data_IF_627573951124
#
_entry.id   IF_627573951124
#
_cell.length_a   1.000
_cell.length_b   1.000
_cell.length_c   1.000
_cell.angle_alpha   90.00
_cell.angle_beta   90.00
_cell.angle_gamma   90.00
#
_symmetry.space_group_name_H-M   'P 1'
#
loop_
_entity.id
_entity.type
_entity.pdbx_description
1 polymer ?
#
# COMPACT_ATOMS: atom_id res chain seq x y z
N UNK A 1 -10.00 -13.31 -13.13
CA UNK A 1 -8.34 -13.88 -13.02
C UNK A 1 -8.19 -14.88 -11.94
N UNK A 2 -6.80 -14.89 -11.49
CA UNK A 2 -6.61 -16.08 -10.22
C UNK A 2 -6.60 -15.21 -8.97
N UNK A 3 -6.68 -13.78 -9.06
CA UNK A 3 -7.02 -13.16 -7.92
C UNK A 3 -8.34 -12.71 -7.18
N UNK A 4 -9.45 -13.38 -8.16
CA UNK A 4 -10.92 -13.18 -7.93
C UNK A 4 -10.89 -14.05 -7.39
N UNK A 5 -10.45 -15.74 -7.72
CA UNK A 5 -10.64 -16.74 -7.17
C UNK A 5 -9.93 -17.11 -5.71
N UNK A 6 -8.94 -16.14 -5.42
CA UNK A 6 -8.30 -16.23 -3.95
C UNK A 6 -9.15 -14.52 -3.33
N UNK A 7 -9.68 -13.97 -3.58
CA UNK A 7 -10.71 -12.82 -2.99
C UNK A 7 -11.80 -14.09 -2.21
N UNK A 8 -12.24 -14.70 -3.49
CA UNK A 8 -14.09 -15.28 -3.33
C UNK A 8 -13.37 -16.69 -2.09
N UNK A 9 -12.42 -16.85 -2.20
CA UNK A 9 -11.97 -18.36 -0.78
C UNK A 9 -11.59 -17.51 0.00
N UNK A 10 -10.90 -16.52 0.35
CA UNK A 10 -10.64 -16.09 1.93
C UNK A 10 -10.47 -16.26 2.62
N UNK A 11 -12.01 -17.04 3.06
CA UNK A 11 -11.85 -17.10 4.21
C UNK A 11 -11.39 -18.95 4.88
N UNK A 12 -11.23 -19.53 3.62
CA UNK A 12 -10.20 -20.90 3.66
C UNK A 12 -8.89 -20.42 3.96
N UNK A 13 -8.14 -19.88 3.61
CA UNK A 13 -6.61 -19.28 4.01
C UNK A 13 -6.53 -18.64 5.57
N UNK A 14 -5.53 -19.35 6.29
CA UNK A 14 -5.38 -18.58 7.34
C UNK A 14 -4.44 -17.15 7.40
N UNK A 15 -3.92 -16.98 6.10
CA UNK A 15 -2.45 -16.20 5.99
C UNK A 15 -2.83 -15.84 4.45
N UNK A 16 -2.75 -15.01 3.78
CA UNK A 16 -2.24 -14.77 2.46
C UNK A 16 -1.31 -13.38 1.72
N UNK A 17 -0.13 -14.81 1.20
CA UNK A 17 0.81 -13.81 1.03
C UNK A 17 1.15 -13.67 -0.77
N UNK A 18 0.54 -13.01 -1.35
CA UNK A 18 0.53 -12.24 -2.60
C UNK A 18 1.89 -11.30 -3.13
N UNK A 19 2.38 -12.08 -4.60
CA UNK A 19 2.72 -11.11 -4.90
C UNK A 19 3.09 -11.26 -6.74
N UNK A 20 2.64 -10.13 -6.80
CA UNK A 20 2.03 -9.92 -8.21
C UNK A 20 3.07 -9.10 -9.15
N UNK A 21 3.99 -9.42 -10.14
CA UNK A 21 4.72 -9.24 -10.79
C UNK A 21 4.06 -9.17 -12.04
N UNK A 22 4.59 -8.05 -13.05
CA UNK A 22 4.74 -7.49 -14.43
C UNK A 22 4.33 -8.53 -15.84
N UNK A 23 4.27 -9.72 -15.18
CA UNK A 23 3.39 -10.94 -16.14
C UNK A 23 2.09 -10.74 -16.53
N UNK A 24 1.12 -9.51 -15.91
CA UNK A 24 -0.10 -9.64 -16.13
C UNK A 24 -0.28 -8.50 -17.04
N UNK A 25 -0.72 -8.29 -18.53
CA UNK A 25 -0.81 -6.80 -19.21
C UNK A 25 -1.89 -5.86 -18.77
N UNK A 26 -2.14 -5.46 -17.51
CA UNK A 26 -3.02 -5.32 -16.57
C UNK A 26 -2.94 -3.74 -17.09
N UNK A 27 -4.13 -3.10 -17.68
CA UNK A 27 -4.12 -1.49 -17.85
C UNK A 27 -4.34 -1.10 -16.82
N UNK A 28 -3.81 0.65 -16.49
CA UNK A 28 -3.63 1.14 -14.98
C UNK A 28 -4.98 1.13 -14.16
N UNK A 29 -5.80 1.29 -15.39
CA UNK A 29 -7.42 1.07 -14.35
C UNK A 29 -8.14 -0.41 -13.41
N UNK A 30 -7.74 -1.41 -14.29
CA UNK A 30 -7.54 -3.19 -13.84
C UNK A 30 -6.95 -2.96 -12.98
N UNK A 31 -5.45 -2.30 -12.81
CA UNK A 31 -4.70 -2.54 -11.69
C UNK A 31 -4.88 -1.74 -10.32
N UNK A 32 -5.72 -0.52 -10.74
CA UNK A 32 -6.22 0.22 -9.69
C UNK A 32 -7.36 -0.54 -9.06
N UNK A 33 -8.35 -0.99 -9.49
CA UNK A 33 -9.08 -2.01 -9.33
C UNK A 33 -8.85 -3.52 -8.48
N UNK A 34 -7.72 -3.80 -8.88
CA UNK A 34 -7.16 -5.19 -8.28
C UNK A 34 -6.52 -4.72 -6.99
N UNK A 35 -5.69 -3.79 -7.23
CA UNK A 35 -4.91 -3.32 -5.45
C UNK A 35 -6.47 -2.95 -4.93
N UNK A 36 -7.62 -2.10 -5.17
CA UNK A 36 -8.68 -1.93 -4.47
C UNK A 36 -9.20 -3.12 -3.73
N UNK A 37 -9.68 -4.38 -4.20
CA UNK A 37 -9.78 -5.54 -4.28
C UNK A 37 -9.38 -6.68 -3.12
N UNK A 38 -7.78 -6.29 -3.32
CA UNK A 38 -6.43 -6.80 -2.59
C UNK A 38 -6.82 -6.24 -0.70
N UNK A 39 -6.86 -5.08 -0.85
CA UNK A 39 -6.61 -3.99 -0.23
C UNK A 39 -8.11 -4.57 1.16
N UNK A 40 -8.71 -4.84 0.41
CA UNK A 40 -10.46 -5.53 1.24
C UNK A 40 -9.96 -6.66 1.57
N UNK A 41 -9.00 -7.64 1.36
CA UNK A 41 -9.05 -9.06 1.82
C UNK A 41 -8.68 -8.99 2.94
N UNK A 42 -9.60 -9.49 4.31
CA UNK A 42 -9.13 -9.74 5.47
C UNK A 42 -7.98 -10.89 5.58
N UNK A 43 -8.17 -11.99 4.87
CA UNK A 43 -6.40 -13.17 5.26
C UNK A 43 -5.74 -12.04 4.71
N UNK A 44 -5.05 -11.25 3.93
CA UNK A 44 -4.12 -10.70 3.35
C UNK A 44 -3.19 -10.38 4.40
N UNK A 45 -1.97 -11.07 4.49
CA UNK A 45 -0.68 -10.63 5.40
C UNK A 45 0.39 -9.74 4.58
N UNK A 46 0.00 -10.47 3.85
CA UNK A 46 1.43 -9.56 2.94
C UNK A 46 0.97 -9.33 1.40
N UNK A 47 1.23 -8.31 0.57
CA UNK A 47 1.08 -7.82 -0.53
C UNK A 47 2.33 -7.15 -1.12
N UNK A 48 3.05 -7.55 -2.47
CA UNK A 48 3.70 -7.09 -3.05
C UNK A 48 2.73 -6.74 -4.54
N UNK A 49 3.52 -5.50 -5.57
CA UNK A 49 2.77 -5.04 -6.34
C UNK A 49 3.99 -5.04 -7.65
N UNK A 50 4.36 -5.36 -8.47
CA UNK A 50 5.08 -5.08 -9.22
C UNK A 50 4.59 -4.29 -10.58
N UNK A 51 3.80 -3.74 -10.98
CA UNK A 51 2.80 -3.24 -11.94
C UNK A 51 1.91 -1.80 -11.70
N UNK A 52 1.75 -0.95 -12.40
CA UNK A 52 1.08 0.65 -13.14
C UNK A 52 0.07 0.42 -12.07
N UNK A 53 -0.72 0.88 -11.05
CA UNK A 53 -1.71 1.57 -10.43
C UNK A 53 -2.00 2.48 -10.43
N UNK A 54 -1.36 3.75 -10.74
CA UNK A 54 -1.55 5.00 -11.28
C UNK A 54 -2.25 5.71 -9.46
N UNK A 55 -2.73 4.98 -8.77
CA UNK A 55 -3.75 5.74 -7.52
C UNK A 55 -4.52 4.30 -6.93
N UNK A 56 -4.28 4.76 -5.20
CA UNK A 56 -4.64 3.69 -4.20
C UNK A 56 -6.49 3.74 -4.02
N UNK A 57 -6.82 2.94 -3.09
CA UNK A 57 -8.26 2.85 -3.45
C UNK A 57 -8.76 4.32 -2.13
N UNK A 58 -9.64 5.09 -2.41
CA UNK A 58 -9.77 5.29 -1.27
C UNK A 58 -10.20 4.89 0.11
N UNK A 59 -9.86 5.48 1.62
CA UNK A 59 -9.80 4.69 2.79
C UNK A 59 -11.70 4.61 2.90
N UNK A 60 -11.89 3.43 3.33
CA UNK A 60 -13.05 2.84 3.60
C UNK A 60 -12.73 1.80 4.79
N UNK A 61 -13.67 1.91 5.68
CA UNK A 61 -14.04 0.79 6.70
C UNK A 61 -13.30 -0.72 6.67
N UNK A 62 -13.74 -1.15 5.41
CA UNK A 62 -13.42 -2.06 4.52
C UNK A 62 -11.82 -2.62 4.62
N UNK A 63 -10.73 -1.53 4.63
CA UNK A 63 -9.62 -1.80 4.63
C UNK A 63 -8.91 -3.17 5.51
N UNK A 64 -8.15 -4.16 4.60
CA UNK A 64 -7.51 -4.57 5.44
C UNK A 64 -6.79 -4.53 6.58
N UNK A 65 -7.58 -4.95 7.82
CA UNK A 65 -6.62 -4.65 8.68
C UNK A 65 -5.86 -5.58 9.30
N UNK A 66 -5.56 -7.04 8.76
CA UNK A 66 -4.21 -7.73 8.98
C UNK A 66 -2.98 -7.48 7.98
N UNK A 67 -2.61 -6.41 7.12
CA UNK A 67 -1.96 -6.69 6.20
C UNK A 67 -0.90 -6.22 6.94
N UNK A 68 0.02 -6.80 7.20
CA UNK A 68 1.45 -6.70 7.53
C UNK A 68 2.45 -6.20 6.51
N UNK A 69 2.60 -6.22 5.44
CA UNK A 69 3.48 -5.81 4.81
C UNK A 69 3.40 -5.93 3.27
N UNK A 70 3.56 -4.59 3.07
CA UNK A 70 3.49 -4.27 1.83
C UNK A 70 4.53 -3.49 1.15
N UNK A 71 4.26 -3.72 -0.38
CA UNK A 71 5.91 -3.72 -1.30
C UNK A 71 5.13 -3.02 -2.60
N UNK A 72 5.84 -2.05 -2.85
CA UNK A 72 5.09 -1.37 -4.13
C UNK A 72 6.52 -1.05 -4.92
N UNK A 73 6.47 -1.58 -6.30
CA UNK A 73 7.45 -1.44 -8.04
C UNK A 73 6.89 -0.90 -8.47
N UNK A 74 7.18 0.31 -9.54
CA UNK A 74 6.75 0.72 -10.87
C UNK A 74 5.09 0.57 -11.09
N UNK A 75 4.38 1.04 -9.62
CA UNK A 75 3.52 1.45 -9.17
C UNK A 75 2.63 2.95 -9.83
N UNK A 76 3.66 3.68 -10.03
CA UNK A 76 3.57 4.77 -10.60
C UNK A 76 2.66 5.75 -9.86
N UNK A 77 2.09 6.01 -8.45
CA UNK A 77 1.17 7.09 -7.57
C UNK A 77 2.14 8.06 -7.65
N UNK A 78 0.57 9.04 -8.21
CA UNK A 78 0.86 10.10 -8.64
C UNK A 78 0.07 10.84 -7.05
N UNK A 79 -0.56 10.31 -6.16
CA UNK A 79 -1.39 10.67 -4.86
C UNK A 79 -0.46 10.37 -4.00
N UNK A 80 -0.28 11.18 -2.71
CA UNK A 80 0.46 10.27 -1.53
C UNK A 80 0.31 9.47 -1.16
N UNK A 81 0.79 8.64 -0.88
CA UNK A 81 0.50 6.64 -0.70
C UNK A 81 -0.17 6.72 0.42
N UNK A 82 0.94 7.87 1.81
CA UNK A 82 0.60 7.56 2.93
C UNK A 82 -0.68 7.83 3.81
N UNK A 83 -1.96 8.80 3.34
CA UNK A 83 -3.10 9.04 3.53
C UNK A 83 -4.00 7.74 3.52
N UNK A 84 -3.49 6.77 2.78
CA UNK A 84 -3.95 5.21 2.87
C UNK A 84 -3.54 4.52 3.73
N UNK A 85 -1.90 4.40 3.03
CA UNK A 85 -1.07 3.53 4.14
C UNK A 85 -1.05 3.94 5.57
N UNK A 86 -1.03 4.74 5.74
CA UNK A 86 -1.19 5.55 7.15
C UNK A 86 -2.83 4.76 8.40
N UNK A 87 -3.39 3.62 7.39
CA UNK A 87 -4.56 3.78 8.03
C UNK A 87 -4.63 2.21 8.31
N UNK A 88 -3.69 1.42 7.97
CA UNK A 88 -3.38 0.08 8.34
C UNK A 88 -2.79 -0.28 9.44
N UNK A 89 -3.91 -0.89 10.36
CA UNK A 89 -3.20 -0.42 12.01
C UNK A 89 -1.92 -1.51 12.31
N UNK A 90 -1.98 -2.92 11.49
CA UNK A 90 -1.22 -3.97 11.62
C UNK A 90 0.05 -3.74 10.92
N UNK A 91 0.05 -3.09 9.83
CA UNK A 91 1.69 -2.67 8.84
C UNK A 91 2.42 -2.54 9.50
N UNK A 92 2.99 -3.58 9.40
CA UNK A 92 5.02 -3.80 9.81
C UNK A 92 5.93 -3.49 9.03
N UNK A 93 5.54 -3.59 7.97
CA UNK A 93 7.04 -3.41 6.71
C UNK A 93 6.16 -2.80 5.50
N UNK A 94 6.75 -1.53 5.10
CA UNK A 94 6.26 -0.62 4.14
C UNK A 94 7.68 -0.58 3.23
N UNK A 95 7.42 -1.01 1.86
CA UNK A 95 8.73 -0.94 1.10
C UNK A 95 7.94 -0.04 -0.27
N UNK A 96 8.59 0.99 -0.59
CA UNK A 96 8.15 1.95 -2.32
C UNK A 96 9.53 2.16 -2.37
N UNK A 97 9.53 1.26 -3.33
CA UNK A 97 10.58 1.03 -4.47
C UNK A 97 10.67 1.74 -6.08
N UNK A 98 11.82 1.40 -6.81
CA UNK A 98 11.51 2.16 -8.27
C UNK A 98 10.29 2.34 -8.66
N UNK A 99 10.13 3.40 -8.87
CA UNK A 99 8.63 4.09 -9.93
C UNK A 99 7.80 3.91 -8.98
N UNK A 100 7.56 3.76 -7.57
CA UNK A 100 5.88 3.39 -6.86
C UNK A 100 5.63 4.18 -6.55
N UNK A 101 6.17 5.83 -6.72
CA UNK A 101 5.20 6.97 -6.33
C UNK A 101 6.48 7.79 -7.22
N UNK A 102 5.66 8.64 -7.66
CA UNK A 102 5.91 9.95 -8.81
C UNK A 102 5.53 10.89 -8.47
N UNK A 103 5.00 10.93 -7.08
CA UNK A 103 4.55 12.81 -6.87
C UNK A 103 5.95 13.02 -6.06
N UNK A 104 5.93 14.58 -5.79
CA UNK A 104 7.04 15.31 -5.21
C UNK A 104 6.88 15.33 -3.84
N UNK A 105 5.89 15.10 -2.60
CA UNK A 105 6.19 15.47 -1.25
C UNK A 105 5.13 14.23 -0.70
N UNK A 106 5.36 13.60 0.43
CA UNK A 106 4.67 12.86 0.93
C UNK A 106 4.69 12.91 2.47
N UNK A 107 3.93 12.98 3.19
CA UNK A 107 3.37 13.69 4.19
C UNK A 107 2.77 12.25 5.11
N UNK A 108 3.53 11.84 6.25
CA UNK A 108 3.27 10.83 7.13
C UNK A 108 2.73 11.18 8.16
N UNK A 109 1.70 10.36 8.98
CA UNK A 109 0.87 11.09 10.46
C UNK A 109 2.08 9.95 11.25
N UNK A 110 2.76 11.04 12.17
CA UNK A 110 3.32 9.88 13.45
C UNK A 110 2.57 8.77 14.24
N UNK A 111 1.03 9.10 14.21
CA UNK A 111 0.56 8.66 14.99
C UNK A 111 -0.49 7.39 13.57
N UNK A 112 -0.53 7.69 12.85
CA UNK A 112 -0.69 6.34 11.66
C UNK A 112 -0.42 5.31 11.67
N UNK A 113 0.81 4.73 11.82
CA UNK A 113 1.73 3.90 12.03
C UNK A 113 2.21 3.13 13.38
N UNK A 114 1.12 2.53 13.61
CA UNK A 114 1.42 2.03 15.30
C UNK A 114 1.63 0.72 15.26
N UNK A 115 2.56 0.14 14.50
CA UNK A 115 3.22 -1.27 14.16
C UNK A 115 4.31 -0.84 13.35
N UNK A 116 4.70 0.08 12.67
CA UNK A 116 5.33 -0.13 11.66
C UNK A 116 7.09 0.05 12.41
N UNK A 117 7.73 -0.97 11.28
CA UNK A 117 8.83 -1.51 11.99
C UNK A 117 10.08 -1.55 11.42
N UNK A 118 9.88 -1.23 10.13
CA UNK A 118 10.91 -1.45 8.78
C UNK A 118 9.77 -0.15 8.03
N UNK A 119 10.56 0.76 7.66
CA UNK A 119 10.12 1.87 5.92
C UNK A 119 11.41 1.15 5.34
N UNK A 120 11.31 0.99 4.05
CA UNK A 120 12.33 1.64 2.71
C UNK A 120 11.55 2.27 1.59
N UNK A 121 12.19 3.28 1.71
CA UNK A 121 12.09 3.93 0.35
C UNK A 121 13.68 3.98 -0.59
N UNK A 122 13.53 3.47 -1.92
CA UNK A 122 14.08 3.49 -2.72
C UNK A 122 13.73 3.48 -4.00
N UNK A 123 14.93 4.63 -4.97
CA UNK A 123 14.29 4.81 -6.84
C UNK A 123 13.09 5.29 -6.11
N UNK A 124 13.34 6.42 -5.83
CA UNK A 124 11.77 7.48 -6.40
C UNK A 124 12.30 8.84 -6.51
N UNK A 125 12.62 8.92 -8.36
CA UNK A 125 13.49 10.18 -8.51
C UNK A 125 12.87 11.25 -8.54
N UNK A 126 11.20 11.40 -8.37
CA UNK A 126 10.36 12.23 -7.93
C UNK A 126 10.14 13.29 -6.66
N UNK A 127 10.69 12.34 -5.94
CA UNK A 127 10.65 12.51 -4.35
C UNK A 127 11.06 13.50 -3.87
N UNK A 128 11.05 14.68 -4.08
CA UNK A 128 11.70 16.16 -3.19
C UNK A 128 11.58 16.19 -1.60
N UNK A 129 10.21 15.92 -0.99
CA UNK A 129 10.14 15.67 -0.05
C UNK A 129 9.53 15.09 0.90
N UNK A 130 9.89 14.16 1.93
CA UNK A 130 9.24 13.54 2.81
C UNK A 130 9.09 13.91 4.20
N UNK A 131 8.16 14.45 4.88
CA UNK A 131 7.54 15.26 6.19
C UNK A 131 6.77 14.07 7.12
N UNK A 132 7.35 14.31 8.17
CA UNK A 132 6.22 13.06 9.39
C UNK A 132 5.72 14.36 10.24
N UNK A 133 4.57 14.55 9.92
CA UNK A 133 3.37 15.06 11.09
C UNK A 133 3.72 14.27 12.34
N UNK A 134 4.32 14.75 13.01
CA UNK A 134 4.01 14.64 14.61
C UNK A 134 2.85 15.44 15.47
N UNK A 135 1.78 14.69 15.83
CA UNK A 135 0.86 14.85 16.51
C UNK A 135 1.32 15.82 17.52
N UNK A 136 1.82 17.11 17.49
CA UNK A 136 1.97 17.76 18.60
C UNK A 136 0.90 18.14 19.32
N UNK A 137 0.65 17.62 20.45
CA UNK A 137 0.16 18.27 21.69
C UNK A 137 1.01 20.23 21.70
N UNK A 138 0.86 20.45 21.46
CA UNK A 138 1.27 22.07 21.65
C UNK A 138 0.84 22.10 23.27
N UNK A 139 1.98 22.40 23.75
CA UNK A 139 2.09 22.37 25.16
C UNK A 139 2.70 24.28 25.36
N UNK A 140 1.66 24.80 25.61
CA UNK A 140 1.96 26.40 25.68
C UNK A 140 0.92 26.80 26.66
#
# INVERSE_FOLDING_TARGET
>A
MIVDHILNHQDQFREIQLDISNSCNINSEEGTNLVGKLLMCHSLTRLRIRYRVSKLPSYGPELCQNLLSLGLWNSYIEEDPMEILEKLPMLQYLGLWSDSYVGREMVCRATGFPQLRLLSLNDLPNLEEWRVESGGRSNA
#
